data_IF_696934283166
#
_entry.id   IF_696934283166
#
_cell.length_a   1.000
_cell.length_b   1.000
_cell.length_c   1.000
_cell.angle_alpha   90.00
_cell.angle_beta   90.00
_cell.angle_gamma   90.00
#
_symmetry.space_group_name_H-M   'P 1'
#
loop_
_entity.id
_entity.type
_entity.pdbx_description
1 polymer ?
#
# COMPACT_ATOMS: atom_id res chain seq x y z
N UNK A 1 -19.03 3.93 -1.41
CA UNK A 1 -18.01 2.66 -2.42
C UNK A 1 -16.78 2.79 -1.18
N UNK A 2 -16.28 1.58 -1.95
CA UNK A 2 -14.77 1.47 -0.54
C UNK A 2 -13.68 2.33 -1.65
N UNK A 3 -13.30 3.05 -1.08
CA UNK A 3 -11.58 3.53 -1.55
C UNK A 3 -10.03 2.14 -1.87
N UNK A 4 -10.40 1.24 -1.06
CA UNK A 4 -9.82 -0.02 -1.40
C UNK A 4 -10.20 -0.98 -1.56
N UNK A 5 -9.94 -1.84 -2.74
CA UNK A 5 -10.26 -3.10 -3.51
C UNK A 5 -9.38 -4.41 -3.34
N UNK A 6 -9.54 -5.24 -3.10
CA UNK A 6 -8.42 -6.21 -3.65
C UNK A 6 -9.46 -7.55 -3.81
N UNK A 7 -8.87 -8.59 -4.43
CA UNK A 7 -9.01 -10.05 -4.54
C UNK A 7 -8.43 -10.66 -3.62
N UNK A 8 -8.90 -11.75 -2.62
CA UNK A 8 -8.33 -12.37 -1.92
C UNK A 8 -9.31 -13.69 -1.53
N UNK A 9 -8.43 -14.93 -1.48
CA UNK A 9 -8.79 -16.29 -1.39
C UNK A 9 -10.46 -16.15 -1.81
N UNK A 10 -10.54 -15.99 -2.83
CA UNK A 10 -12.28 -16.19 -3.85
C UNK A 10 -13.23 -14.77 -3.62
N UNK A 11 -12.62 -14.45 -2.70
CA UNK A 11 -13.46 -13.23 -2.02
C UNK A 11 -13.41 -11.67 -2.78
N UNK A 12 -14.42 -11.18 -2.78
CA UNK A 12 -13.63 -9.20 -3.12
C UNK A 12 -13.71 -8.60 -1.70
N UNK A 13 -13.15 -7.91 -1.66
CA UNK A 13 -12.20 -7.48 -0.45
C UNK A 13 -12.66 -5.81 -0.31
N UNK A 14 -13.18 -5.42 0.55
CA UNK A 14 -13.48 -3.63 0.26
C UNK A 14 -12.92 -3.02 1.73
N UNK A 15 -12.65 -2.07 1.57
CA UNK A 15 -12.08 -1.14 2.98
C UNK A 15 -12.36 0.20 2.72
N UNK A 16 -12.24 1.33 3.50
CA UNK A 16 -12.12 2.52 3.47
C UNK A 16 -13.59 2.78 3.09
N UNK A 17 -14.24 2.84 3.20
CA UNK A 17 -16.13 2.95 3.63
C UNK A 17 -16.52 4.37 3.82
N UNK A 18 -16.78 5.30 3.48
CA UNK A 18 -17.46 6.28 4.16
C UNK A 18 -18.08 5.75 5.41
N UNK A 19 -18.42 6.25 7.11
CA UNK A 19 -18.75 6.01 7.76
C UNK A 19 -18.36 4.42 8.55
N UNK A 20 -17.46 3.97 7.93
CA UNK A 20 -16.88 2.55 8.38
C UNK A 20 -15.52 2.86 7.92
N UNK A 21 -14.75 3.64 8.26
CA UNK A 21 -13.13 3.55 7.62
C UNK A 21 -12.28 2.85 8.62
N UNK A 22 -12.69 2.00 9.58
CA UNK A 22 -12.19 0.82 10.37
C UNK A 22 -12.95 -0.47 10.29
N UNK A 23 -13.53 -0.70 8.98
CA UNK A 23 -14.14 -2.41 8.93
C UNK A 23 -13.40 -2.70 6.98
N UNK A 24 -13.14 -3.76 7.53
CA UNK A 24 -13.13 -4.69 5.67
C UNK A 24 -14.49 -5.28 5.66
N UNK A 25 -14.94 -5.09 4.48
CA UNK A 25 -16.22 -5.86 3.91
C UNK A 25 -15.23 -6.75 2.97
N UNK A 26 -16.10 -8.36 3.29
CA UNK A 26 -16.01 -9.34 2.17
C UNK A 26 -16.87 -9.75 1.62
N UNK A 27 -17.19 -10.09 0.31
CA UNK A 27 -17.89 -10.33 -0.61
C UNK A 27 -18.19 -11.76 -0.26
N UNK A 28 -19.35 -12.35 -0.82
CA UNK A 28 -19.50 -14.12 -0.88
C UNK A 28 -18.75 -15.11 -1.84
N UNK A 29 -17.75 -16.02 -1.62
CA UNK A 29 -17.01 -16.70 -1.96
C UNK A 29 -17.56 -16.69 -4.01
N UNK A 30 -16.52 -16.74 -4.24
CA UNK A 30 -16.78 -16.84 -5.80
C UNK A 30 -17.68 -15.56 -6.58
N UNK A 31 -18.57 -14.53 -5.63
CA UNK A 31 -19.70 -14.11 -5.98
C UNK A 31 -19.19 -12.31 -5.43
N UNK A 32 -18.53 -11.73 -5.99
CA UNK A 32 -18.58 -10.66 -6.12
C UNK A 32 -18.96 -9.78 -5.52
N UNK A 33 -20.36 -9.07 -6.23
CA UNK A 33 -21.41 -8.55 -6.11
C UNK A 33 -22.47 -8.77 -5.01
N UNK A 34 -21.85 -9.89 -3.80
CA UNK A 34 -22.84 -10.17 -3.04
C UNK A 34 -22.32 -10.05 -1.60
N UNK A 35 -22.48 -9.43 -0.98
CA UNK A 35 -22.14 -8.80 0.82
C UNK A 35 -23.26 -8.85 1.83
N UNK A 36 -24.35 -10.19 1.11
CA UNK A 36 -25.33 -10.53 2.24
C UNK A 36 -25.59 -11.89 2.15
N UNK A 37 -24.94 -12.60 1.97
CA UNK A 37 -24.87 -14.03 1.57
C UNK A 37 -24.88 -14.59 2.85
N UNK A 38 -24.53 -16.06 3.03
CA UNK A 38 -23.70 -17.18 3.99
C UNK A 38 -22.47 -16.55 3.16
N UNK A 39 -21.14 -16.70 3.93
CA UNK A 39 -19.72 -16.29 3.78
C UNK A 39 -19.31 -14.89 3.45
N UNK A 40 -20.58 -14.09 3.04
CA UNK A 40 -20.13 -12.46 3.15
C UNK A 40 -20.18 -12.18 4.72
N UNK A 41 -18.87 -10.80 5.02
CA UNK A 41 -19.03 -10.36 6.08
C UNK A 41 -18.33 -9.31 6.11
N UNK A 42 -18.54 -8.53 7.52
CA UNK A 42 -17.36 -7.56 7.67
C UNK A 42 -16.90 -7.56 8.83
N UNK A 43 -15.88 -7.44 9.21
CA UNK A 43 -15.18 -7.15 10.43
C UNK A 43 -14.52 -5.67 10.64
N UNK A 44 -14.75 -5.20 12.00
CA UNK A 44 -14.21 -3.63 12.51
C UNK A 44 -12.98 -4.00 13.35
N UNK A 45 -11.95 -3.42 12.64
CA UNK A 45 -10.74 -3.31 13.85
C UNK A 45 -10.83 -1.64 14.48
N UNK A 46 -9.47 -1.59 15.45
CA UNK A 46 -9.68 -0.77 16.53
C UNK A 46 -9.18 0.75 15.47
N UNK A 47 -8.75 0.68 14.30
CA UNK A 47 -7.59 1.67 13.93
C UNK A 47 -8.21 1.89 12.87
N UNK A 48 -8.02 3.09 11.70
CA UNK A 48 -8.77 3.25 10.90
C UNK A 48 -7.80 2.80 9.85
N UNK A 49 -8.53 1.97 8.68
CA UNK A 49 -7.90 1.39 7.54
C UNK A 49 -7.21 2.32 6.22
N UNK A 50 -6.16 2.61 5.98
CA UNK A 50 -5.23 3.25 5.21
C UNK A 50 -4.70 2.48 4.03
N UNK A 51 -5.23 0.93 3.91
CA UNK A 51 -4.72 0.26 2.68
C UNK A 51 -5.26 -1.56 3.18
N UNK A 52 -5.41 -2.04 1.93
CA UNK A 52 -5.11 -3.41 1.95
C UNK A 52 -4.26 -4.45 0.75
N UNK A 53 -3.92 -5.43 1.39
CA UNK A 53 -3.14 -6.06 -0.23
C UNK A 53 -2.96 -7.66 0.10
N UNK A 54 -3.37 -8.07 -0.87
CA UNK A 54 -3.90 -9.62 -0.78
C UNK A 54 -2.47 -10.05 -1.24
N UNK A 55 -1.09 -10.93 -0.58
CA UNK A 55 0.25 -11.19 -0.51
C UNK A 55 0.12 -12.42 0.37
N UNK A 56 0.76 -13.25 -0.14
CA UNK A 56 1.53 -14.33 0.04
C UNK A 56 0.15 -15.06 0.93
N UNK A 57 -0.82 -15.62 0.60
CA UNK A 57 -1.93 -16.15 0.78
C UNK A 57 -2.19 -15.76 2.28
N UNK A 58 -2.33 -14.08 2.55
CA UNK A 58 -2.63 -13.54 4.17
C UNK A 58 -3.08 -12.18 3.34
N UNK A 59 -4.21 -11.61 3.71
CA UNK A 59 -4.69 -10.79 3.34
C UNK A 59 -3.70 -9.40 4.78
N UNK A 60 -3.21 -8.66 4.38
CA UNK A 60 -2.52 -7.75 4.96
C UNK A 60 -3.41 -6.06 5.10
N UNK A 61 -3.82 -5.59 6.53
CA UNK A 61 -4.90 -4.34 6.14
C UNK A 61 -3.39 -3.62 6.92
N UNK A 62 -3.76 -2.39 6.31
CA UNK A 62 -2.48 -1.16 6.85
C UNK A 62 -3.72 -0.27 7.65
N UNK A 63 -2.92 0.07 8.74
CA UNK A 63 -3.91 1.28 9.52
C UNK A 63 -3.11 2.32 9.79
N UNK A 64 -3.64 3.47 10.41
CA UNK A 64 -3.37 4.38 10.76
C UNK A 64 -1.66 4.50 11.47
N UNK A 65 -2.36 3.55 12.57
CA UNK A 65 -1.36 3.39 13.64
C UNK A 65 -0.81 2.09 13.99
N UNK A 66 -1.49 0.85 13.08
CA UNK A 66 -1.01 -0.19 13.07
C UNK A 66 -1.15 -1.38 11.77
N UNK A 67 -0.44 -2.58 11.67
CA UNK A 67 -0.92 -3.51 10.81
C UNK A 67 -1.59 -5.10 11.07
N UNK A 68 -2.48 -5.43 10.50
CA UNK A 68 -2.76 -6.86 11.02
C UNK A 68 -3.18 -7.40 9.60
N UNK A 69 -2.75 -9.23 9.91
CA UNK A 69 -3.44 -9.61 9.23
C UNK A 69 -4.55 -10.67 9.34
N UNK A 70 -5.09 -10.35 8.01
CA UNK A 70 -6.90 -11.29 7.84
C UNK A 70 -6.49 -12.84 8.05
N UNK A 71 -6.88 -14.23 8.58
CA UNK A 71 -6.78 -15.13 8.28
C UNK A 71 -7.69 -15.65 8.16
N UNK A 72 -7.87 -17.19 7.30
CA UNK A 72 -9.23 -18.00 7.39
C UNK A 72 -10.63 -17.40 7.28
N UNK A 73 -10.40 -16.71 5.84
CA UNK A 73 -11.50 -15.81 5.63
C UNK A 73 -12.94 -16.64 5.23
N UNK A 74 -12.49 -18.26 4.37
CA UNK A 74 -13.41 -19.01 4.31
C UNK A 74 -13.83 -20.17 5.66
N UNK A 75 -13.76 -19.63 6.42
CA UNK A 75 -13.93 -20.58 7.78
C UNK A 75 -14.26 -19.49 9.13
N UNK A 76 -15.51 -19.04 8.75
CA UNK A 76 -16.61 -18.83 10.24
C UNK A 76 -16.68 -18.55 11.48
N UNK A 77 -15.71 -20.19 12.02
CA UNK A 77 -15.50 -20.60 13.65
C UNK A 77 -13.84 -20.53 13.85
N UNK A 78 -12.80 -20.10 12.56
CA UNK A 78 -11.84 -19.69 12.70
C UNK A 78 -10.62 -18.65 12.16
N UNK A 79 -11.48 -17.63 11.61
CA UNK A 79 -11.59 -16.53 10.48
C UNK A 79 -10.71 -15.54 12.05
N UNK A 80 -9.77 -14.99 12.02
CA UNK A 80 -8.99 -14.19 13.09
C UNK A 80 -8.47 -13.38 12.32
N UNK A 81 -8.47 -11.88 12.73
CA UNK A 81 -7.07 -10.33 12.74
C UNK A 81 -6.28 -11.01 13.58
N UNK A 82 -5.15 -10.80 12.85
CA UNK A 82 -3.55 -11.43 13.90
C UNK A 82 -2.88 -9.95 13.66
N UNK A 83 -2.44 -9.00 15.06
CA UNK A 83 -1.62 -8.02 14.30
C UNK A 83 -0.37 -8.33 14.26
N UNK A 84 0.26 -7.77 12.92
CA UNK A 84 1.93 -7.83 12.71
C UNK A 84 2.64 -6.64 13.51
N UNK A 85 2.13 -5.52 13.95
CA UNK A 85 2.55 -4.60 14.69
C UNK A 85 1.39 -3.82 15.08
N UNK A 86 1.36 -3.03 16.04
CA UNK A 86 0.71 -1.48 16.57
C UNK A 86 1.08 -0.75 16.94
N UNK A 87 2.52 -0.60 16.53
CA UNK A 87 3.37 0.58 16.62
C UNK A 87 3.57 1.18 15.22
N UNK A 88 3.32 1.04 14.12
CA UNK A 88 3.84 1.51 12.93
C UNK A 88 2.69 1.51 12.01
N UNK A 89 2.11 2.31 11.27
CA UNK A 89 1.20 2.36 10.44
C UNK A 89 1.38 2.43 9.10
N UNK A 90 0.47 3.21 8.31
CA UNK A 90 0.57 3.67 7.29
C UNK A 90 0.09 4.75 6.40
N UNK A 91 0.76 5.47 6.24
CA UNK A 91 0.03 6.60 5.49
C UNK A 91 -0.55 7.05 4.47
N UNK A 92 -0.65 5.97 3.21
CA UNK A 92 -1.10 5.87 2.37
C UNK A 92 -1.35 4.50 1.66
N UNK A 93 -2.23 4.07 1.52
CA UNK A 93 -2.57 2.68 0.60
C UNK A 93 -2.39 3.11 -0.80
N UNK A 94 -2.21 3.57 -1.30
CA UNK A 94 -1.45 4.00 -3.14
C UNK A 94 -0.05 4.04 -3.18
N UNK A 95 0.61 4.01 -1.30
CA UNK A 95 2.16 3.86 -1.30
C UNK A 95 2.53 1.98 -1.14
N UNK A 96 1.17 1.25 -0.89
CA UNK A 96 1.62 -0.20 -1.00
C UNK A 96 2.10 -0.79 -1.90
N UNK A 97 3.27 -1.21 -2.35
CA UNK A 97 3.39 -2.30 -3.77
C UNK A 97 4.21 -3.54 -3.02
N UNK A 98 4.05 -5.11 -3.97
CA UNK A 98 5.00 -5.81 -3.72
C UNK A 98 6.47 -5.97 -3.96
N UNK A 99 7.49 -5.78 -3.65
CA UNK A 99 8.67 -5.79 -4.12
C UNK A 99 9.50 -6.62 -3.47
N UNK A 100 10.41 -7.65 -4.13
CA UNK A 100 11.58 -9.20 -3.66
C UNK A 100 10.71 -9.56 -3.04
N UNK A 101 9.50 -9.95 -2.84
CA UNK A 101 8.91 -10.89 -2.27
C UNK A 101 8.86 -10.26 -0.74
N UNK A 102 8.61 -8.98 -0.76
CA UNK A 102 8.61 -7.81 0.58
C UNK A 102 7.44 -7.05 0.46
N UNK A 103 6.58 -6.37 1.30
CA UNK A 103 5.75 -5.18 0.42
C UNK A 103 6.00 -4.21 1.65
N UNK A 104 6.40 -2.70 0.79
CA UNK A 104 6.60 -1.92 1.13
C UNK A 104 5.86 -0.67 0.87
N UNK A 105 5.85 0.29 1.91
CA UNK A 105 5.08 0.78 2.54
C UNK A 105 4.99 2.31 2.54
N UNK A 106 4.50 3.12 2.40
CA UNK A 106 4.91 4.81 3.49
C UNK A 106 4.59 4.77 4.66
N UNK A 107 5.68 4.67 5.67
CA UNK A 107 5.23 4.48 7.15
C UNK A 107 5.09 6.38 7.71
N UNK A 108 5.12 6.53 8.89
CA UNK A 108 5.06 8.15 9.39
C UNK A 108 6.85 8.59 9.66
N UNK A 109 7.67 7.79 9.48
CA UNK A 109 8.96 7.63 9.57
C UNK A 109 10.07 7.65 8.59
N UNK A 110 8.91 7.00 7.43
CA UNK A 110 9.95 7.20 6.26
C UNK A 110 9.33 5.71 5.41
N UNK A 111 9.78 5.20 4.56
CA UNK A 111 9.98 4.06 3.32
C UNK A 111 10.15 2.82 4.55
N UNK A 112 9.03 1.53 4.56
CA UNK A 112 9.51 0.86 5.48
C UNK A 112 9.07 -0.92 4.84
N UNK A 113 9.44 -1.42 4.87
CA UNK A 113 9.08 -3.30 4.17
C UNK A 113 7.87 -4.02 5.32
N UNK A 114 7.40 -4.71 5.23
CA UNK A 114 6.80 -5.34 6.29
C UNK A 114 7.70 -6.48 6.98
N UNK A 115 8.19 -7.13 6.00
CA UNK A 115 9.38 -8.53 6.71
C UNK A 115 10.26 -7.42 7.91
N UNK A 116 11.01 -6.35 7.76
CA UNK A 116 11.63 -4.99 8.29
C UNK A 116 10.46 -4.91 9.54
N UNK A 117 9.27 -4.46 9.90
CA UNK A 117 8.32 -4.18 10.44
C UNK A 117 8.02 -5.04 11.50
N UNK A 118 8.15 -6.45 11.01
CA UNK A 118 7.57 -7.74 12.12
C UNK A 118 8.38 -7.98 12.95
N UNK A 119 9.85 -7.58 12.09
CA UNK A 119 11.20 -8.30 12.99
C UNK A 119 10.90 -7.06 14.67
N UNK A 120 10.34 -5.94 14.71
CA UNK A 120 10.51 -5.31 16.11
C UNK A 120 10.59 -6.31 17.52
N UNK A 121 11.44 -7.21 18.08
CA UNK A 121 11.40 -7.37 19.39
C UNK A 121 12.81 -6.25 19.88
N UNK A 122 13.65 -6.06 18.85
CA UNK A 122 15.22 -5.26 19.10
C UNK A 122 15.00 -4.09 18.14
N UNK A 123 15.54 -3.27 18.52
CA UNK A 123 15.96 -1.85 18.48
C UNK A 123 16.48 -1.28 17.19
N UNK A 124 16.41 -1.56 16.03
CA UNK A 124 16.31 -1.29 14.65
C UNK A 124 15.88 -1.40 13.77
N UNK A 125 14.48 -0.45 13.58
CA UNK A 125 14.01 -0.21 12.63
C UNK A 125 14.36 0.92 11.83
N UNK A 126 15.26 -0.13 10.87
CA UNK A 126 15.89 1.00 10.12
C UNK A 126 14.65 0.76 8.86
N UNK A 127 14.28 2.33 8.65
CA UNK A 127 13.66 2.58 7.08
C UNK A 127 14.35 2.37 6.08
N UNK A 128 13.75 1.61 5.76
CA UNK A 128 14.62 1.49 3.85
C UNK A 128 14.92 2.98 3.60
N UNK A 129 14.73 3.90 3.65
CA UNK A 129 14.49 5.29 2.88
C UNK A 129 15.62 6.06 3.57
N UNK A 130 16.61 5.21 5.13
CA UNK A 130 17.43 6.50 5.51
C UNK A 130 18.33 7.43 4.87
N UNK A 131 18.68 7.07 3.44
CA UNK A 131 19.50 8.28 2.78
C UNK A 131 18.66 9.24 2.19
N UNK A 132 17.62 9.15 2.06
CA UNK A 132 16.68 10.16 1.70
C UNK A 132 15.13 10.76 3.03
N UNK A 133 16.01 10.59 3.64
CA UNK A 133 15.13 10.69 5.25
C UNK A 133 14.30 11.90 5.17
N UNK A 134 15.06 13.08 5.05
CA UNK A 134 14.65 14.68 4.92
C UNK A 134 13.72 14.82 3.76
N UNK A 135 13.46 13.84 2.56
CA UNK A 135 12.54 14.23 1.76
C UNK A 135 11.59 13.17 2.05
N UNK A 136 11.35 12.16 2.98
CA UNK A 136 10.71 11.25 3.36
C UNK A 136 9.51 11.70 4.39
N UNK A 137 10.94 12.71 5.25
CA UNK A 137 9.80 12.89 6.18
C UNK A 137 9.31 14.69 6.08
N UNK A 138 9.42 15.12 4.83
CA UNK A 138 8.50 15.81 4.46
C UNK A 138 7.35 15.84 4.12
N UNK A 139 7.22 14.41 2.94
CA UNK A 139 6.24 14.23 2.33
C UNK A 139 5.43 13.62 3.96
N UNK A 140 5.82 13.19 4.63
CA UNK A 140 4.86 12.49 5.85
C UNK A 140 4.14 13.53 6.06
N UNK A 141 4.76 14.64 6.93
CA UNK A 141 4.11 15.75 7.36
C UNK A 141 2.98 16.41 6.35
N UNK A 142 3.17 16.67 4.96
CA UNK A 142 2.42 17.30 4.29
C UNK A 142 1.50 16.01 3.45
N UNK A 143 1.56 14.73 4.17
CA UNK A 143 1.06 13.59 2.98
C UNK A 143 -0.58 14.05 2.39
N UNK A 144 -1.36 15.02 3.61
CA UNK A 144 -2.76 14.92 2.87
C UNK A 144 -3.10 16.23 1.99
N UNK A 145 -1.57 17.08 1.48
CA UNK A 145 -1.56 17.74 0.56
C UNK A 145 -1.69 16.99 -0.90
N UNK A 146 -1.22 15.70 -0.79
CA UNK A 146 -0.78 15.28 -2.11
C UNK A 146 -1.50 13.98 -2.69
N UNK A 147 -1.83 13.89 -4.01
CA UNK A 147 -2.50 13.15 -4.62
C UNK A 147 -0.89 11.63 -4.66
N UNK A 148 -1.31 10.99 -3.77
CA UNK A 148 -0.04 9.74 -3.67
C UNK A 148 -0.42 8.36 -4.72
N UNK A 149 0.43 8.24 -5.65
CA UNK A 149 0.69 6.98 -6.34
C UNK A 149 1.82 6.16 -6.29
N UNK A 150 2.13 4.78 -7.11
CA UNK A 150 3.08 4.19 -7.00
C UNK A 150 3.18 2.89 -7.90
N UNK A 151 4.16 2.46 -8.03
CA UNK A 151 4.31 1.08 -8.90
C UNK A 151 5.42 0.94 -8.61
N UNK A 152 5.72 -0.85 -9.22
CA UNK A 152 6.77 -1.79 -9.18
C UNK A 152 7.33 -1.84 -10.82
N UNK A 153 8.69 -1.76 -11.19
CA UNK A 153 8.61 -2.52 -12.59
C UNK A 153 9.57 -3.65 -11.91
N UNK A 154 9.18 -4.43 -12.03
CA UNK A 154 9.87 -6.11 -11.76
C UNK A 154 11.63 -6.17 -12.31
N UNK A 155 11.32 -5.76 -13.82
CA UNK A 155 12.62 -5.91 -15.06
C UNK A 155 13.47 -5.54 -14.21
N UNK A 156 13.66 -4.08 -13.65
CA UNK A 156 14.18 -2.60 -13.14
C UNK A 156 14.61 -3.20 -11.50
N UNK A 157 13.60 -4.02 -10.94
CA UNK A 157 13.72 -4.48 -9.49
C UNK A 157 13.55 -2.71 -9.29
N UNK A 158 12.91 -2.08 -9.56
CA UNK A 158 12.76 -0.71 -9.03
C UNK A 158 11.03 -0.27 -8.40
N UNK A 159 10.92 0.31 -7.28
CA UNK A 159 9.81 0.89 -6.61
C UNK A 159 9.59 2.46 -6.45
N UNK A 160 9.08 2.86 -7.57
CA UNK A 160 8.35 3.95 -7.82
C UNK A 160 7.27 4.85 -6.91
N UNK A 161 7.62 5.87 -6.36
CA UNK A 161 6.63 6.56 -5.94
C UNK A 161 6.52 8.49 -6.31
N UNK A 162 5.43 8.39 -6.67
CA UNK A 162 4.85 9.61 -7.37
C UNK A 162 3.88 10.62 -6.04
N UNK A 163 4.30 12.02 -6.21
CA UNK A 163 3.25 12.65 -4.94
C UNK A 163 3.42 14.21 -5.76
N UNK A 164 2.02 14.77 -5.85
CA UNK A 164 1.82 15.90 -6.54
C UNK A 164 0.76 16.68 -5.86
N UNK A 165 1.29 17.87 -5.28
CA UNK A 165 0.30 18.64 -4.29
C UNK A 165 -0.93 19.26 -5.44
N UNK A 166 -1.68 19.06 -5.50
CA UNK A 166 -3.00 19.36 -5.92
C UNK A 166 -3.77 21.17 -5.53
N UNK A 167 -3.00 21.61 -4.67
CA UNK A 167 -3.63 22.50 -3.72
C UNK A 167 -2.57 23.72 -3.78
N UNK A 168 -1.84 23.78 -4.42
CA UNK A 168 -0.43 24.50 -4.74
C UNK A 168 -1.19 25.19 -5.97
N UNK A 169 -0.63 26.50 -6.36
CA UNK A 169 -0.08 27.40 -7.85
C UNK A 169 0.62 26.92 -8.43
N UNK A 170 1.85 26.17 -7.63
CA UNK A 170 2.74 25.37 -8.23
C UNK A 170 2.76 24.39 -7.98
N UNK A 171 2.50 23.50 -8.86
CA UNK A 171 2.29 21.95 -8.59
C UNK A 171 3.92 21.21 -8.43
N UNK A 172 4.76 21.10 -7.46
CA UNK A 172 5.88 20.27 -7.45
C UNK A 172 5.20 18.92 -8.10
N UNK A 173 5.94 18.67 -8.82
CA UNK A 173 5.70 17.12 -9.59
C UNK A 173 7.11 16.46 -8.96
N UNK A 174 6.88 15.57 -8.02
CA UNK A 174 8.18 15.08 -7.73
C UNK A 174 7.74 13.30 -7.24
N UNK A 175 9.12 12.89 -7.48
CA UNK A 175 8.83 11.24 -7.15
C UNK A 175 9.84 10.86 -6.97
N UNK A 176 10.26 9.71 -6.04
CA UNK A 176 10.84 8.77 -5.02
C UNK A 176 11.18 7.55 -6.14
N UNK A 177 12.24 7.17 -6.45
CA UNK A 177 12.47 6.29 -6.97
C UNK A 177 13.43 5.26 -6.19
N UNK A 178 13.50 4.03 -6.00
CA UNK A 178 14.32 3.10 -5.25
C UNK A 178 14.58 1.58 -5.83
N UNK A 179 15.82 2.16 -6.24
CA UNK A 179 16.59 0.70 -6.83
C UNK A 179 16.54 -0.35 -6.14
N UNK A 180 16.30 -1.92 -5.97
CA UNK A 180 17.07 -2.52 -4.78
C UNK A 180 18.04 -3.11 -5.40
N UNK A 181 18.94 -3.55 -4.83
CA UNK A 181 20.69 -4.01 -4.89
C UNK A 181 20.63 -5.11 -4.15
N UNK A 182 21.77 -5.80 -4.15
CA UNK A 182 22.24 -6.75 -3.14
C UNK A 182 22.45 -6.10 -1.80
N UNK A 183 22.75 -5.17 -1.57
CA UNK A 183 23.22 -4.06 -0.12
C UNK A 183 21.93 -3.07 0.20
N UNK A 184 20.79 -3.38 -0.39
CA UNK A 184 19.63 -2.75 0.26
C UNK A 184 19.36 -1.19 -1.11
N UNK A 185 18.81 -0.49 -0.73
CA UNK A 185 17.70 0.61 -1.80
C UNK A 185 18.93 1.34 -2.20
N UNK A 186 19.01 1.72 -2.97
CA UNK A 186 19.45 2.83 -3.62
C UNK A 186 18.18 3.96 -4.11
N UNK A 187 18.36 5.17 -3.79
CA UNK A 187 17.30 5.73 -3.76
C UNK A 187 17.50 7.72 -4.98
N UNK A 188 17.30 7.81 -5.25
CA UNK A 188 16.90 9.11 -6.34
C UNK A 188 15.90 9.87 -6.26
N UNK A 189 15.65 10.99 -6.30
CA UNK A 189 14.70 11.82 -6.40
C UNK A 189 14.35 12.32 -7.91
N UNK A 190 12.96 12.21 -8.40
CA UNK A 190 12.76 12.99 -9.89
C UNK A 190 11.68 13.88 -9.59
N UNK A 191 11.86 14.94 -10.30
CA UNK A 191 10.96 15.96 -10.80
C UNK A 191 10.57 16.69 -11.98
N UNK A 192 9.89 17.16 -11.96
CA UNK A 192 9.16 17.58 -13.40
C UNK A 192 8.33 16.61 -14.05
N UNK A 193 7.85 15.68 -13.33
CA UNK A 193 6.95 14.38 -14.01
C UNK A 193 5.95 14.32 -13.10
N UNK A 194 4.48 15.05 -13.50
CA UNK A 194 3.19 14.60 -13.27
C UNK A 194 2.91 13.21 -13.47
N UNK A 195 2.66 12.52 -12.29
CA UNK A 195 1.81 11.70 -12.25
C UNK A 195 0.59 11.31 -11.10
N UNK A 196 -0.33 10.75 -11.72
CA UNK A 196 -1.76 11.43 -10.42
C UNK A 196 -2.11 9.38 -11.11
N UNK A 197 -2.06 9.22 -11.62
CA UNK A 197 -2.21 7.37 -11.71
C UNK A 197 -1.01 6.35 -12.67
N UNK A 198 -0.54 5.66 -12.17
CA UNK A 198 0.62 4.77 -12.75
C UNK A 198 0.06 3.14 -12.60
N UNK A 199 -0.03 2.43 -13.37
CA UNK A 199 0.12 1.45 -13.47
C UNK A 199 1.53 0.64 -14.26
N UNK A 200 1.41 -0.70 -14.37
CA UNK A 200 2.35 -1.75 -14.89
C UNK A 200 1.50 -3.05 -15.18
N UNK A 201 2.23 -3.47 -16.41
CA UNK A 201 1.43 -4.79 -16.91
C UNK A 201 2.65 -5.20 -17.81
N UNK A 202 2.14 -6.26 -18.72
CA UNK A 202 3.05 -7.17 -19.18
C UNK A 202 2.59 -7.02 -21.05
N UNK A 203 3.38 -6.36 -21.98
CA UNK A 203 2.97 -6.87 -23.08
C UNK A 203 2.43 -8.17 -23.96
N UNK A 204 2.04 -8.43 -25.21
CA UNK A 204 1.91 -9.67 -25.83
C UNK A 204 3.28 -10.19 -25.66
N UNK A 205 4.44 -9.59 -26.16
CA UNK A 205 5.42 -9.95 -26.22
C UNK A 205 6.39 -10.68 -24.66
N UNK A 206 5.31 -10.45 -23.82
CA UNK A 206 6.26 -10.07 -22.18
C UNK A 206 7.37 -9.46 -21.55
N UNK A 207 7.29 -8.08 -22.53
CA UNK A 207 7.98 -7.33 -22.00
C UNK A 207 7.44 -5.85 -20.95
N UNK A 208 7.51 -6.04 -19.72
CA UNK A 208 6.87 -4.96 -18.88
C UNK A 208 6.85 -3.29 -19.29
N UNK A 209 5.68 -3.16 -19.34
CA UNK A 209 5.20 -1.59 -19.75
C UNK A 209 4.45 -0.94 -18.60
N UNK A 210 5.35 0.36 -18.49
CA UNK A 210 4.01 1.13 -17.56
C UNK A 210 3.43 2.15 -18.02
N UNK A 211 2.21 2.84 -17.23
CA UNK A 211 1.72 3.75 -18.23
C UNK A 211 1.62 4.52 -16.80
N UNK A 212 1.42 6.20 -17.24
CA UNK A 212 0.93 6.92 -16.27
C UNK A 212 -0.25 7.86 -16.67
N UNK A 213 -0.97 8.05 -15.97
CA UNK A 213 -1.85 9.70 -16.67
C UNK A 213 -0.80 10.36 -15.77
N UNK A 214 -1.27 12.08 -16.11
CA UNK A 214 -1.46 13.22 -15.63
C UNK A 214 -2.97 13.51 -15.25
N UNK A 215 -3.02 14.92 -15.04
CA UNK A 215 -4.32 16.11 -14.88
C UNK A 215 -4.94 16.44 -16.02
N UNK A 216 -3.96 16.04 -17.49
CA UNK A 216 -4.40 16.59 -18.84
C UNK A 216 -5.11 15.21 -19.76
N UNK A 217 -4.71 14.01 -18.73
CA UNK A 217 -5.21 12.52 -19.05
C UNK A 217 -4.75 11.87 -20.02
#
# INVERSE_FOLDING_TARGET
SGEYVTVHDKHLIAAGVEDNLNTVFFSGTLDPTDFTSTGSGSIALEDQIKGIKSFRNELFIFCENSIFKLQNINNSSTIAIVPVTKNVGCLSGHSIQEIAGDLIFLAPDGLRTVAGTARIGDVELGTVSSNIQNIVSDLAETVNLFTITSVVLREKSQYRLFYTNTGAADSTQRGIIGTLRPNGFEWSETRGLEVTAIGSGFDNDGVEQYYHGDTNG
#
